data_IF_930585287086
#
_entry.id   IF_930585287086
#
_cell.length_a   1.000
_cell.length_b   1.000
_cell.length_c   1.000
_cell.angle_alpha   90.00
_cell.angle_beta   90.00
_cell.angle_gamma   90.00
#
_symmetry.space_group_name_H-M   'P 1'
#
loop_
_entity.id
_entity.type
_entity.pdbx_description
1 polymer ?
#
# COMPACT_ATOMS: atom_id res chain seq x y z
N UNK A 1 15.99 -26.34 26.74
CA UNK A 1 16.35 -25.63 25.15
C UNK A 1 14.61 -25.63 25.14
N UNK A 2 14.66 -23.76 25.09
CA UNK A 2 13.75 -23.47 24.82
C UNK A 2 13.76 -22.88 23.35
N UNK A 3 12.92 -22.98 22.17
CA UNK A 3 13.36 -22.17 21.43
C UNK A 3 11.88 -20.99 21.37
N UNK A 4 12.56 -20.06 21.38
CA UNK A 4 11.73 -18.69 21.35
C UNK A 4 11.58 -18.89 19.66
N UNK A 5 9.85 -18.78 19.69
CA UNK A 5 9.43 -18.57 18.34
C UNK A 5 9.29 -16.99 18.60
N UNK A 6 10.52 -16.30 18.13
CA UNK A 6 10.04 -14.60 17.98
C UNK A 6 9.18 -14.51 17.10
N UNK A 7 7.47 -14.36 17.62
CA UNK A 7 6.47 -13.68 16.49
C UNK A 7 7.04 -12.27 16.08
N UNK A 8 7.48 -12.69 14.91
CA UNK A 8 7.91 -11.01 14.28
C UNK A 8 6.54 -10.45 13.91
N UNK A 9 6.26 -9.46 15.27
CA UNK A 9 5.09 -8.83 14.85
C UNK A 9 5.39 -8.07 13.26
N UNK A 10 4.14 -8.60 12.49
CA UNK A 10 4.22 -7.65 11.22
C UNK A 10 4.02 -6.98 11.55
N UNK A 11 4.17 -5.45 11.34
CA UNK A 11 3.53 -4.52 11.51
C UNK A 11 2.28 -4.19 10.27
N UNK A 12 0.98 -4.14 10.31
CA UNK A 12 -0.14 -3.93 9.51
C UNK A 12 0.27 -3.28 8.28
N UNK A 13 0.36 -3.85 7.07
CA UNK A 13 0.61 -2.43 6.13
C UNK A 13 0.16 -1.25 5.66
N UNK A 14 0.29 -0.13 5.58
CA UNK A 14 -0.63 1.09 5.46
C UNK A 14 -1.33 1.11 4.13
N UNK A 15 -0.50 0.32 3.05
CA UNK A 15 -1.22 0.46 1.47
C UNK A 15 -1.17 -0.90 1.21
N UNK A 16 -2.78 -1.45 0.28
CA UNK A 16 -2.31 -2.31 -0.66
C UNK A 16 -2.87 -1.88 -2.02
N UNK A 17 -1.89 -2.44 -2.58
CA UNK A 17 -1.45 -2.70 -4.23
C UNK A 17 -2.20 -3.79 -4.49
N UNK A 18 -3.05 -3.36 -5.71
CA UNK A 18 -3.80 -5.03 -6.15
C UNK A 18 -3.62 -4.46 -7.75
N UNK A 19 -3.27 -5.37 -8.67
CA UNK A 19 -3.91 -5.05 -9.63
C UNK A 19 -5.53 -5.46 -9.97
N UNK A 20 -6.54 -4.58 -10.58
CA UNK A 20 -7.55 -5.33 -10.63
C UNK A 20 -7.91 -5.69 -12.08
N UNK A 21 -7.23 -5.00 -12.95
CA UNK A 21 -7.14 -5.66 -14.72
C UNK A 21 -5.73 -5.28 -15.42
N UNK A 22 -5.79 -5.81 -16.30
CA UNK A 22 -4.45 -5.26 -17.16
C UNK A 22 -4.14 -4.27 -17.31
N UNK A 23 -3.39 -3.20 -16.54
CA UNK A 23 -2.89 -2.14 -17.20
C UNK A 23 -3.73 -0.80 -15.80
N UNK A 24 -4.70 -1.34 -14.71
CA UNK A 24 -4.90 -0.53 -14.18
C UNK A 24 -4.72 -1.44 -12.67
N UNK A 25 -4.06 -0.43 -11.78
CA UNK A 25 -3.57 -0.72 -10.44
C UNK A 25 -5.01 0.28 -9.66
N UNK A 26 -5.27 -0.49 -8.38
CA UNK A 26 -5.46 0.00 -7.56
C UNK A 26 -4.69 0.15 -6.09
N UNK A 27 -4.52 1.45 -5.25
CA UNK A 27 -4.03 1.76 -3.94
C UNK A 27 -4.54 2.30 -3.26
N UNK A 28 -5.15 1.42 -1.99
CA UNK A 28 -5.99 1.65 -0.92
C UNK A 28 -4.78 2.11 -0.04
N UNK A 29 -5.41 2.99 0.77
CA UNK A 29 -4.80 3.13 2.46
C UNK A 29 -5.79 2.09 3.42
N UNK A 30 -5.03 1.85 4.08
CA UNK A 30 -5.28 0.54 5.35
C UNK A 30 -5.28 1.35 6.24
N UNK A 31 -4.59 2.19 7.22
CA UNK A 31 -4.44 2.76 8.14
C UNK A 31 -4.58 4.21 8.01
N UNK A 32 -5.48 5.03 9.27
CA UNK A 32 -5.22 6.40 9.47
C UNK A 32 -4.22 7.62 8.91
N UNK A 33 -2.93 6.41 8.91
CA UNK A 33 -1.58 7.34 8.78
C UNK A 33 -1.42 7.47 7.39
N UNK A 34 -2.10 6.55 6.94
CA UNK A 34 -1.50 6.31 5.37
C UNK A 34 -2.57 7.20 4.31
N UNK A 35 -4.32 7.29 5.35
CA UNK A 35 -4.82 8.14 4.28
C UNK A 35 -4.63 9.21 4.78
N UNK A 36 -4.11 10.13 5.56
CA UNK A 36 -3.76 11.40 5.74
C UNK A 36 -1.92 11.78 4.80
N UNK A 37 -1.91 10.64 5.13
CA UNK A 37 -0.42 10.79 3.94
C UNK A 37 -0.62 10.88 2.38
N UNK A 38 -1.56 9.86 2.38
CA UNK A 38 -2.27 9.89 0.94
C UNK A 38 -2.91 11.28 0.27
N UNK A 39 -3.90 11.76 1.24
CA UNK A 39 -4.42 13.25 0.67
C UNK A 39 -2.96 14.30 0.93
N UNK A 40 -2.15 14.52 1.77
CA UNK A 40 -1.33 15.16 1.81
C UNK A 40 -0.24 15.57 0.45
N UNK A 41 -0.17 14.10 -0.03
CA UNK A 41 0.53 13.96 -1.38
C UNK A 41 0.05 13.89 -2.59
N UNK A 42 -1.39 13.89 -3.00
CA UNK A 42 -2.27 13.34 -3.74
C UNK A 42 -3.62 13.54 -3.90
N UNK A 43 -3.92 14.44 -2.95
CA UNK A 43 -5.59 14.87 -3.33
C UNK A 43 -5.90 14.98 -4.51
N UNK A 44 -5.48 15.33 -5.28
CA UNK A 44 -6.09 15.11 -6.57
C UNK A 44 -6.49 14.32 -7.15
N UNK A 45 -5.71 13.01 -6.70
CA UNK A 45 -6.08 11.72 -7.84
C UNK A 45 -6.82 11.13 -6.18
N UNK A 46 -7.26 11.29 -5.47
CA UNK A 46 -8.18 10.40 -4.44
C UNK A 46 -8.91 10.75 -3.99
N UNK A 47 -9.90 9.77 -4.29
CA UNK A 47 -11.55 9.54 -4.53
C UNK A 47 -11.54 9.50 -2.90
N UNK A 48 -12.01 10.56 -2.39
CA UNK A 48 -11.94 10.80 -0.66
C UNK A 48 -12.83 9.70 0.04
N UNK A 49 -14.35 9.10 -0.50
CA UNK A 49 -14.94 8.72 0.22
C UNK A 49 -14.14 6.95 0.11
N UNK A 50 -13.20 7.09 -0.84
CA UNK A 50 -13.49 5.37 -1.07
C UNK A 50 -11.30 4.94 -0.47
N UNK A 51 -10.33 6.31 -0.22
CA UNK A 51 -9.31 6.10 0.38
C UNK A 51 -8.52 5.11 -0.74
N UNK A 52 -8.70 5.87 -2.15
CA UNK A 52 -8.44 5.07 -3.14
C UNK A 52 -8.13 5.51 -4.39
N UNK A 53 -6.46 5.03 -4.86
CA UNK A 53 -6.45 5.96 -6.43
C UNK A 53 -6.50 4.86 -7.17
N UNK A 54 -7.01 4.70 -8.83
CA UNK A 54 -6.93 3.71 -9.71
C UNK A 54 -5.90 4.69 -10.65
N UNK A 55 -5.26 3.86 -10.72
CA UNK A 55 -3.42 4.15 -11.80
C UNK A 55 -2.95 3.68 -12.67
N UNK A 56 -2.29 3.94 -13.91
CA UNK A 56 -1.26 2.50 -13.98
C UNK A 56 -0.04 2.47 -13.08
N UNK A 57 0.69 0.80 -13.82
CA UNK A 57 1.44 0.44 -13.15
C UNK A 57 2.97 1.71 -12.75
N UNK A 58 3.40 2.80 -13.67
CA UNK A 58 4.63 3.59 -13.60
C UNK A 58 3.86 4.38 -12.63
N UNK A 59 3.02 5.23 -12.59
CA UNK A 59 2.49 5.80 -11.08
C UNK A 59 2.22 4.82 -9.88
N UNK A 60 1.81 3.36 -9.84
CA UNK A 60 1.62 3.08 -9.01
C UNK A 60 2.97 3.24 -8.11
N UNK A 61 3.80 2.47 -8.62
CA UNK A 61 5.41 2.71 -8.54
C UNK A 61 6.21 3.94 -8.09
N UNK A 62 5.28 4.91 -8.43
CA UNK A 62 6.14 6.39 -8.09
C UNK A 62 5.61 6.38 -6.79
N UNK A 63 4.21 5.95 -6.52
CA UNK A 63 3.52 6.12 -5.22
C UNK A 63 3.78 5.42 -4.21
N UNK A 64 4.22 3.79 -4.31
CA UNK A 64 4.66 2.78 -3.21
C UNK A 64 6.21 3.54 -3.00
N UNK A 65 7.54 4.15 -3.71
CA UNK A 65 8.50 4.42 -3.74
C UNK A 65 8.56 5.69 -2.92
N UNK A 66 7.36 6.11 -2.94
CA UNK A 66 7.57 8.01 -2.02
C UNK A 66 7.40 7.54 -1.06
N UNK A 67 5.83 6.10 -0.81
CA UNK A 67 5.68 6.04 0.78
C UNK A 67 6.46 5.63 1.54
N UNK A 68 7.24 4.44 0.77
CA UNK A 68 8.68 3.62 1.61
C UNK A 68 9.53 4.55 2.17
N UNK A 69 9.59 5.55 0.93
CA UNK A 69 10.72 6.67 1.74
C UNK A 69 10.52 7.56 3.31
N UNK A 70 8.77 7.40 3.09
CA UNK A 70 8.60 8.08 4.64
C UNK A 70 7.40 7.12 5.64
N UNK A 71 8.35 5.73 5.91
CA UNK A 71 8.05 4.93 6.45
C UNK A 71 6.65 4.15 6.49
N UNK A 72 6.23 3.93 5.45
CA UNK A 72 4.46 3.57 5.28
C UNK A 72 5.04 2.21 4.49
N UNK A 73 4.49 0.63 4.80
CA UNK A 73 4.67 -0.22 4.75
C UNK A 73 3.44 -0.32 3.70
N UNK A 74 3.60 -1.43 2.68
CA UNK A 74 2.96 -1.54 1.96
C UNK A 74 3.11 -3.15 0.96
N UNK A 75 1.29 -3.78 1.09
CA UNK A 75 1.37 -4.92 0.89
C UNK A 75 0.86 -4.98 -0.81
N UNK A 76 1.60 -5.86 -1.33
CA UNK A 76 0.86 -6.21 -2.89
C UNK A 76 0.33 -7.71 -2.73
N UNK A 77 -0.84 -7.20 -3.65
CA UNK A 77 -1.83 -8.62 -3.81
C UNK A 77 -1.92 -9.11 -5.29
N UNK A 78 -1.13 -9.86 -5.51
CA UNK A 78 -1.22 -10.07 -6.75
C UNK A 78 -2.29 -11.59 -6.84
N UNK A 79 -2.27 -12.27 -8.11
CA UNK A 79 -3.41 -13.03 -8.71
C UNK A 79 -3.09 -13.94 -7.75
N UNK A 80 -1.88 -15.05 -7.32
CA UNK A 80 -1.28 -15.80 -6.91
C UNK A 80 -0.57 -15.62 -5.66
N UNK A 81 -0.37 -14.19 -5.44
CA UNK A 81 0.66 -14.28 -4.42
C UNK A 81 0.01 -13.34 -3.59
N UNK A 82 0.95 -12.96 -2.03
CA UNK A 82 0.27 -11.18 -1.25
C UNK A 82 2.06 -10.97 -1.23
N UNK A 83 2.97 -10.05 -1.50
CA UNK A 83 3.86 -10.05 -0.77
C UNK A 83 4.11 -8.59 -0.04
N UNK A 84 4.88 -8.55 0.87
CA UNK A 84 5.21 -7.18 1.78
C UNK A 84 6.78 -6.52 1.39
N UNK A 85 5.92 -5.21 1.19
CA UNK A 85 7.78 -4.31 0.75
C UNK A 85 7.48 -2.74 1.40
#
# INVERSE_FOLDING_TARGET
MSALIGTVERHAPDFRVQCERTGVWAIRALTPRASHWMHANFADQCVEKEQLIKTDLGSANALIRKARSSGLMTEYVGPNATSYF
#
